data_IF_885023947699
#
_entry.id   IF_885023947699
#
_cell.length_a   1.000
_cell.length_b   1.000
_cell.length_c   1.000
_cell.angle_alpha   90.00
_cell.angle_beta   90.00
_cell.angle_gamma   90.00
#
_symmetry.space_group_name_H-M   'P 1'
#
loop_
_entity.id
_entity.type
_entity.pdbx_description
1 polymer ?
#
# COMPACT_ATOMS: atom_id res chain seq x y z
N UNK A 1 -4.22 4.43 -26.77
CA UNK A 1 -5.26 5.06 -26.46
C UNK A 1 -6.20 4.75 -25.24
N UNK A 2 -4.88 3.68 -24.26
CA UNK A 2 -5.52 3.28 -23.09
C UNK A 2 -5.10 4.16 -21.66
N UNK A 3 -4.12 5.57 -21.86
CA UNK A 3 -3.96 5.94 -20.52
C UNK A 3 -4.76 6.97 -19.97
N UNK A 4 -5.73 7.68 -20.69
CA UNK A 4 -6.70 8.35 -20.23
C UNK A 4 -7.96 7.79 -19.32
N UNK A 5 -8.01 6.46 -19.35
CA UNK A 5 -9.10 5.49 -18.43
C UNK A 5 -8.61 5.30 -17.68
N UNK A 6 -7.16 5.43 -17.19
CA UNK A 6 -6.14 4.76 -16.34
C UNK A 6 -6.45 6.41 -15.13
N UNK A 7 -6.61 7.35 -15.57
CA UNK A 7 -6.21 8.38 -14.82
C UNK A 7 -7.42 8.72 -13.78
N UNK A 8 -8.94 8.63 -14.68
CA UNK A 8 -10.42 8.74 -14.09
C UNK A 8 -10.11 7.47 -13.06
N UNK A 9 -9.76 6.65 -12.83
CA UNK A 9 -9.81 5.36 -11.77
C UNK A 9 -9.04 5.62 -10.75
N UNK A 10 -8.19 6.25 -10.90
CA UNK A 10 -7.25 6.64 -10.01
C UNK A 10 -8.33 7.98 -9.00
N UNK A 11 -8.87 9.10 -9.55
CA UNK A 11 -9.51 10.16 -8.87
C UNK A 11 -10.73 9.28 -8.43
N UNK A 12 -11.71 8.46 -8.78
CA UNK A 12 -13.19 8.38 -8.05
C UNK A 12 -12.60 7.46 -6.74
N UNK A 13 -11.61 6.25 -6.72
CA UNK A 13 -10.79 5.91 -5.97
C UNK A 13 -10.36 6.84 -4.74
N UNK A 14 -9.85 7.90 -4.98
CA UNK A 14 -9.39 9.16 -4.02
C UNK A 14 -10.51 9.42 -3.58
N UNK A 15 -11.73 9.88 -3.98
CA UNK A 15 -12.54 10.48 -3.56
C UNK A 15 -13.38 9.84 -2.61
N UNK A 16 -13.92 8.59 -3.01
CA UNK A 16 -14.90 7.61 -1.86
C UNK A 16 -13.73 7.02 -0.41
N UNK A 17 -12.33 6.96 -0.92
CA UNK A 17 -11.38 6.60 0.19
C UNK A 17 -11.28 7.48 0.99
N UNK A 18 -11.40 9.16 0.89
CA UNK A 18 -10.95 10.11 2.02
C UNK A 18 -12.08 10.47 2.80
N UNK A 19 -13.11 10.08 2.71
CA UNK A 19 -13.95 10.18 3.88
C UNK A 19 -14.18 8.41 4.70
N UNK A 20 -13.78 7.70 4.40
CA UNK A 20 -13.45 6.53 4.68
C UNK A 20 -12.44 6.21 5.91
N UNK A 21 -10.86 6.66 5.46
CA UNK A 21 -9.97 7.22 5.72
C UNK A 21 -9.39 7.98 7.19
N UNK A 22 -10.58 9.20 6.56
CA UNK A 22 -10.85 9.88 7.89
C UNK A 22 -11.46 9.15 9.25
N UNK A 23 -12.80 8.26 9.07
CA UNK A 23 -13.73 7.84 9.57
C UNK A 23 -13.07 6.65 10.32
N UNK A 24 -12.35 5.43 9.91
CA UNK A 24 -12.21 4.52 10.33
C UNK A 24 -10.83 4.12 10.89
N UNK A 25 -9.29 5.18 10.58
CA UNK A 25 -8.14 5.36 10.83
C UNK A 25 -7.02 4.63 9.72
N UNK A 26 -6.10 5.20 9.71
CA UNK A 26 -5.17 4.80 8.73
C UNK A 26 -4.86 3.61 8.71
N UNK A 27 -4.61 2.68 9.77
CA UNK A 27 -4.35 1.43 9.74
C UNK A 27 -5.51 0.71 9.08
N UNK A 28 -6.94 0.26 9.15
CA UNK A 28 -7.82 0.06 8.91
C UNK A 28 -7.76 0.51 6.80
N UNK A 29 -7.73 1.67 6.63
CA UNK A 29 -7.70 1.80 5.38
C UNK A 29 -6.37 1.42 4.45
N UNK A 30 -4.93 1.18 5.11
CA UNK A 30 -4.13 0.47 4.13
C UNK A 30 -4.40 -0.79 4.21
N UNK A 31 -4.83 -1.42 5.14
CA UNK A 31 -5.68 -2.93 5.14
C UNK A 31 -7.01 -3.03 4.20
N UNK A 32 -7.74 -2.46 3.92
CA UNK A 32 -8.57 -2.41 2.87
C UNK A 32 -8.55 -2.22 1.80
N UNK A 33 -7.37 -1.34 1.02
CA UNK A 33 -6.44 -0.84 0.42
C UNK A 33 -5.53 -1.94 -0.13
N UNK A 34 -4.86 -2.54 0.33
CA UNK A 34 -4.42 -4.56 0.44
C UNK A 34 -5.11 -5.40 0.24
N UNK A 35 -6.40 -5.34 0.40
CA UNK A 35 -7.29 -6.11 0.46
C UNK A 35 -7.98 -6.10 -0.68
N UNK A 36 -8.15 -4.89 -1.55
CA UNK A 36 -9.03 -4.82 -2.58
C UNK A 36 -8.07 -4.84 -3.66
N UNK A 37 -6.06 -4.93 -3.28
CA UNK A 37 -5.14 -5.30 -4.49
C UNK A 37 -5.63 -6.78 -4.47
N UNK A 38 -4.96 -7.38 -2.95
CA UNK A 38 -4.76 -8.85 -3.45
C UNK A 38 -6.26 -9.41 -4.25
N UNK A 39 -7.57 -8.67 -3.94
CA UNK A 39 -8.75 -9.24 -4.72
C UNK A 39 -8.22 -9.21 -6.39
N UNK A 40 -7.96 -7.78 -6.69
CA UNK A 40 -7.82 -7.63 -7.94
C UNK A 40 -6.60 -8.28 -8.55
N UNK A 41 -5.68 -8.46 -7.87
CA UNK A 41 -4.59 -9.47 -8.35
C UNK A 41 -4.80 -10.74 -8.38
N UNK A 42 -5.41 -11.42 -7.61
CA UNK A 42 -6.26 -12.70 -7.48
C UNK A 42 -7.24 -13.31 -8.79
N UNK A 43 -7.75 -12.13 -9.21
CA UNK A 43 -8.57 -12.33 -10.35
C UNK A 43 -7.93 -12.15 -11.51
N UNK A 44 -6.67 -11.26 -11.67
CA UNK A 44 -5.76 -11.39 -12.70
C UNK A 44 -5.11 -12.18 -13.31
N UNK A 45 -4.99 -13.35 -11.90
CA UNK A 45 -3.81 -14.63 -12.34
C UNK A 45 -5.20 -15.52 -12.57
N UNK A 46 -6.25 -15.54 -12.27
CA UNK A 46 -7.14 -16.84 -12.87
C UNK A 46 -7.17 -16.58 -14.42
N UNK A 47 -7.06 -18.01 -15.07
CA UNK A 47 -7.31 -17.49 -16.55
C UNK A 47 -8.89 -17.70 -16.83
N UNK A 48 -9.49 -16.54 -16.82
CA UNK A 48 -10.98 -16.78 -17.19
C UNK A 48 -10.96 -16.38 -18.70
N UNK A 49 -10.25 -17.10 -19.50
CA UNK A 49 -10.34 -16.68 -20.69
C UNK A 49 -11.40 -15.66 -21.17
N UNK A 50 -11.61 -14.34 -20.51
CA UNK A 50 -12.41 -13.03 -20.86
C UNK A 50 -11.45 -12.16 -20.84
N UNK A 51 -11.08 -11.56 -21.61
CA UNK A 51 -10.39 -9.99 -21.83
C UNK A 51 -10.87 -9.06 -20.87
N UNK A 52 -12.44 -9.23 -20.74
CA UNK A 52 -13.18 -7.98 -20.03
C UNK A 52 -12.82 -8.24 -18.58
N UNK A 53 -13.01 -9.54 -18.18
CA UNK A 53 -12.66 -9.71 -16.29
C UNK A 53 -11.50 -9.26 -16.42
N UNK A 54 -10.32 -9.46 -16.74
CA UNK A 54 -8.53 -8.88 -16.94
C UNK A 54 -8.50 -7.55 -16.48
N UNK A 55 -9.58 -6.73 -17.57
CA UNK A 55 -9.42 -5.39 -17.18
C UNK A 55 -10.43 -4.60 -16.05
N UNK A 56 -11.31 -5.61 -15.64
CA UNK A 56 -12.03 -4.80 -14.63
C UNK A 56 -11.09 -4.88 -13.39
N UNK A 57 -10.46 -6.68 -13.19
CA UNK A 57 -9.81 -6.56 -11.98
C UNK A 57 -8.19 -5.91 -12.12
N UNK A 58 -8.11 -5.32 -13.19
CA UNK A 58 -6.67 -4.29 -13.66
C UNK A 58 -6.99 -2.97 -13.10
N UNK A 59 -8.18 -2.44 -12.77
CA UNK A 59 -9.12 -1.48 -12.04
C UNK A 59 -9.19 -1.27 -10.97
N UNK A 60 -9.50 -2.68 -10.27
CA UNK A 60 -9.67 -2.82 -8.72
C UNK A 60 -8.55 -2.94 -8.16
N UNK A 61 -7.15 -3.43 -9.05
CA UNK A 61 -6.02 -3.71 -8.37
C UNK A 61 -5.23 -2.22 -8.59
N UNK A 62 -5.61 -1.08 -9.39
CA UNK A 62 -5.25 -0.14 -9.54
C UNK A 62 -5.28 0.96 -8.72
N UNK A 63 -6.81 1.02 -8.40
CA UNK A 63 -7.78 1.50 -6.91
C UNK A 63 -7.05 1.18 -5.27
N UNK A 64 -6.76 -0.18 -5.72
CA UNK A 64 -5.86 -0.50 -4.07
C UNK A 64 -4.30 0.37 -4.06
N UNK A 65 -4.19 -0.29 -5.04
CA UNK A 65 -2.39 0.57 -5.23
C UNK A 65 -2.35 2.18 -4.48
N UNK A 66 -3.36 2.31 -5.68
CA UNK A 66 -3.05 3.84 -5.30
C UNK A 66 -3.70 4.50 -4.29
N UNK A 67 -4.33 3.99 -3.40
CA UNK A 67 -4.92 3.98 -1.96
C UNK A 67 -3.62 3.97 -1.15
N UNK A 68 -2.86 2.97 -1.66
CA UNK A 68 -1.82 2.38 -0.21
C UNK A 68 -0.68 3.36 -0.80
N UNK A 69 -0.51 3.81 -1.98
CA UNK A 69 1.05 4.79 -2.33
C UNK A 69 0.25 5.73 -1.70
N UNK A 70 -0.52 6.48 -1.42
CA UNK A 70 -1.13 7.74 -0.78
C UNK A 70 -1.00 8.07 0.53
N UNK A 71 -1.47 6.67 1.67
CA UNK A 71 -1.93 6.77 2.74
C UNK A 71 -0.55 6.07 3.36
N UNK A 72 0.56 5.35 2.94
CA UNK A 72 1.67 5.00 3.17
C UNK A 72 2.68 5.76 3.82
N UNK A 73 3.01 6.64 2.77
CA UNK A 73 3.62 7.57 3.18
C UNK A 73 3.01 8.97 4.46
N UNK A 74 1.85 8.96 4.10
CA UNK A 74 0.96 9.85 5.03
C UNK A 74 0.91 9.26 6.48
N UNK A 75 1.20 7.82 6.73
CA UNK A 75 1.33 7.34 7.89
C UNK A 75 2.68 7.30 8.22
N UNK A 76 3.78 6.70 7.41
CA UNK A 76 4.73 6.88 7.91
C UNK A 76 5.36 8.69 8.21
N UNK A 77 4.98 9.28 7.49
CA UNK A 77 5.39 11.07 8.16
C UNK A 77 4.61 11.44 9.59
N UNK A 78 3.64 11.15 9.86
CA UNK A 78 2.83 11.12 10.85
C UNK A 78 3.47 10.38 12.50
N UNK A 79 3.82 9.09 11.95
CA UNK A 79 4.62 8.38 12.97
C UNK A 79 5.98 8.80 13.23
N UNK A 80 6.45 8.82 12.33
CA UNK A 80 7.87 9.59 12.18
C UNK A 80 8.59 11.09 13.28
N UNK A 81 9.45 11.05 13.80
CA UNK A 81 9.65 11.96 14.71
C UNK A 81 10.52 13.32 13.69
N UNK A 82 10.32 14.43 14.62
CA UNK A 82 10.52 15.73 13.60
C UNK A 82 12.07 15.94 13.12
N UNK A 83 12.96 14.85 13.08
CA UNK A 83 14.34 15.21 12.93
C UNK A 83 14.76 14.25 12.04
N UNK A 84 14.06 12.77 11.85
CA UNK A 84 14.51 11.77 10.79
C UNK A 84 13.13 12.01 9.94
N UNK A 85 11.92 12.18 10.16
CA UNK A 85 11.08 12.36 8.95
C UNK A 85 11.33 12.07 7.83
N UNK A 86 12.73 13.39 6.89
CA UNK A 86 12.90 13.38 5.61
C UNK A 86 13.75 11.83 5.17
N UNK A 87 14.04 11.28 6.20
CA UNK A 87 15.26 10.10 6.08
C UNK A 87 14.19 8.99 6.04
N UNK A 88 13.40 8.94 6.57
CA UNK A 88 12.18 8.17 6.55
C UNK A 88 11.73 7.92 4.89
N UNK A 89 11.49 9.11 4.44
CA UNK A 89 10.73 9.74 3.86
C UNK A 89 11.62 9.02 2.04
N UNK A 90 12.98 9.32 2.36
CA UNK A 90 14.04 9.05 1.77
C UNK A 90 13.99 6.84 0.79
N UNK A 91 13.80 7.29 2.70
CA UNK A 91 14.42 5.54 2.56
C UNK A 91 13.38 4.75 1.83
N UNK A 92 12.22 5.46 2.50
CA UNK A 92 10.58 4.37 1.48
C UNK A 92 10.69 4.34 -0.57
N UNK A 93 10.73 5.75 -0.44
CA UNK A 93 11.14 5.79 -2.18
C UNK A 93 12.09 4.83 -2.83
N UNK A 94 13.58 5.10 -1.45
CA UNK A 94 14.55 4.11 -2.17
C UNK A 94 13.61 2.29 -2.20
N UNK A 95 13.43 1.86 -1.53
CA UNK A 95 12.56 0.75 -1.26
C UNK A 95 11.91 0.63 -2.32
N UNK A 96 10.82 1.45 -2.60
CA UNK A 96 10.27 1.52 -3.72
C UNK A 96 10.32 1.69 -5.03
N UNK A 97 11.67 2.05 -5.74
CA UNK A 97 12.71 1.81 -6.84
C UNK A 97 13.27 0.76 -6.58
N UNK A 98 13.70 0.18 -6.00
CA UNK A 98 14.47 -1.13 -5.41
C UNK A 98 13.72 -2.14 -5.41
N UNK A 99 12.45 -1.94 -5.49
CA UNK A 99 11.09 -2.55 -5.91
C UNK A 99 10.87 -3.41 -7.29
N UNK A 100 10.66 -1.77 -8.17
CA UNK A 100 10.50 -1.83 -9.43
C UNK A 100 11.08 -2.53 -10.23
N UNK A 101 13.11 -2.32 -9.74
CA UNK A 101 13.79 -2.72 -10.33
C UNK A 101 14.15 -3.99 -10.04
N UNK A 102 13.72 -4.74 -8.87
CA UNK A 102 13.69 -6.02 -8.97
C UNK A 102 12.07 -7.02 -10.06
N UNK A 103 11.35 -5.98 -10.40
CA UNK A 103 10.31 -6.42 -11.03
C UNK A 103 10.53 -6.37 -12.63
N UNK A 104 11.02 -5.66 -13.23
CA UNK A 104 12.08 -5.45 -14.54
C UNK A 104 12.71 -6.77 -14.63
N UNK A 105 13.65 -7.19 -14.00
CA UNK A 105 14.73 -8.57 -13.99
C UNK A 105 13.52 -9.79 -13.98
N UNK A 106 12.71 -9.36 -13.08
CA UNK A 106 12.08 -10.94 -13.48
C UNK A 106 11.52 -10.72 -14.38
N UNK A 107 10.58 -9.59 -14.77
CA UNK A 107 10.05 -9.89 -16.09
C UNK A 107 11.04 -10.41 -17.39
N UNK A 108 12.34 -9.56 -17.25
CA UNK A 108 13.49 -10.25 -18.43
C UNK A 108 13.43 -11.66 -18.12
N UNK A 109 13.45 -12.19 -17.05
CA UNK A 109 13.55 -13.47 -16.84
C UNK A 109 12.80 -14.42 -17.43
N UNK A 110 11.88 -14.13 -16.76
CA UNK A 110 10.40 -14.79 -17.47
C UNK A 110 10.06 -15.06 -18.87
N UNK A 111 10.73 -13.78 -19.56
CA UNK A 111 10.66 -13.04 -20.89
C UNK A 111 11.85 -14.57 -21.59
N UNK A 112 12.87 -14.64 -21.41
CA UNK A 112 14.16 -15.52 -21.59
C UNK A 112 13.81 -16.62 -21.49
N UNK A 113 13.05 -17.50 -20.35
CA UNK A 113 12.78 -18.70 -19.86
C UNK A 113 11.37 -19.34 -20.19
N UNK A 114 10.43 -18.47 -20.38
CA UNK A 114 8.86 -18.88 -20.55
C UNK A 114 8.55 -18.78 -22.39
N UNK A 115 8.37 -19.65 -22.97
CA UNK A 115 7.90 -19.51 -24.67
C UNK A 115 6.39 -18.64 -24.63
N UNK A 116 6.27 -17.78 -25.26
CA UNK A 116 5.10 -16.87 -25.70
C UNK A 116 4.14 -17.50 -25.83
N UNK A 117 4.19 -19.07 -25.83
CA UNK A 117 2.52 -19.45 -25.98
C UNK A 117 1.92 -19.92 -24.87
N UNK A 118 2.72 -19.88 -23.24
CA UNK A 118 2.70 -20.58 -22.49
C UNK A 118 1.56 -18.85 -21.53
N UNK A 119 0.52 -19.17 -20.96
CA UNK A 119 0.03 -18.00 -20.66
C UNK A 119 0.19 -17.63 -18.82
N UNK A 120 1.37 -18.70 -18.52
CA UNK A 120 2.28 -18.65 -17.60
C UNK A 120 3.24 -16.79 -17.44
N UNK A 121 3.63 -16.97 -18.98
CA UNK A 121 4.76 -15.41 -19.00
C UNK A 121 4.15 -14.30 -18.46
N UNK A 122 2.94 -14.25 -18.53
CA UNK A 122 2.00 -12.95 -17.98
C UNK A 122 1.47 -12.84 -16.77
N UNK A 123 0.89 -14.63 -15.82
CA UNK A 123 0.83 -14.48 -15.14
C UNK A 123 1.86 -14.71 -13.92
N UNK A 124 3.05 -14.92 -13.98
CA UNK A 124 4.20 -14.84 -13.27
C UNK A 124 4.73 -13.74 -12.22
N UNK A 125 4.48 -12.69 -13.50
CA UNK A 125 4.67 -11.40 -12.90
C UNK A 125 3.63 -10.55 -12.00
N UNK A 126 2.82 -10.79 -11.93
CA UNK A 126 1.06 -10.76 -11.82
C UNK A 126 1.04 -11.29 -10.24
N UNK A 127 1.31 -12.74 -10.29
CA UNK A 127 1.46 -13.36 -8.89
C UNK A 127 2.27 -13.00 -8.19
N UNK A 128 3.92 -12.47 -8.67
CA UNK A 128 4.72 -11.85 -7.85
C UNK A 128 4.32 -10.63 -6.89
N UNK A 129 3.77 -9.76 -7.36
CA UNK A 129 3.36 -8.13 -6.94
C UNK A 129 2.55 -8.90 -5.88
N UNK A 130 1.27 -9.94 -5.94
CA UNK A 130 0.80 -10.55 -4.59
C UNK A 130 1.32 -10.58 -3.11
N UNK A 131 3.03 -11.21 -3.54
CA UNK A 131 3.59 -11.27 -2.58
C UNK A 131 3.73 -9.61 -1.40
N UNK A 132 4.42 -9.08 -1.89
CA UNK A 132 4.46 -7.68 -1.75
C UNK A 132 3.19 -7.08 -1.13
N UNK A 133 2.69 -6.94 -1.63
CA UNK A 133 0.91 -6.26 -1.31
C UNK A 133 0.10 -7.28 -0.04
N UNK A 134 0.27 -8.57 0.03
CA UNK A 134 0.19 -9.71 1.06
C UNK A 134 1.16 -9.17 2.34
N UNK A 135 2.17 -8.88 1.60
CA UNK A 135 3.16 -8.92 3.11
C UNK A 135 2.56 -7.48 3.55
N UNK A 136 2.36 -6.12 3.13
CA UNK A 136 1.97 -4.81 3.65
C UNK A 136 0.59 -5.45 4.53
N UNK A 137 -0.46 -6.02 3.47
CA UNK A 137 -1.25 -5.75 4.21
C UNK A 137 -1.79 -6.90 5.60
N UNK A 138 -1.25 -8.02 5.52
CA UNK A 138 -0.37 -8.53 6.78
C UNK A 138 0.23 -8.04 8.10
N UNK A 139 1.35 -7.13 7.28
CA UNK A 139 1.95 -5.96 7.84
C UNK A 139 1.20 -4.81 9.24
N UNK A 140 0.05 -4.67 7.88
CA UNK A 140 -0.63 -3.33 8.83
C UNK A 140 -1.46 -4.18 9.95
N UNK A 141 -1.62 -5.35 9.95
CA UNK A 141 -2.76 -6.11 11.16
C UNK A 141 -1.41 -6.02 12.59
N UNK A 142 -0.15 -6.01 12.64
CA UNK A 142 0.92 -6.04 13.64
C UNK A 142 0.94 -4.56 13.77
N UNK A 143 0.60 -3.34 13.17
CA UNK A 143 0.77 -2.13 13.47
C UNK A 143 0.14 -1.15 14.28
N UNK A 144 0.31 -1.05 14.87
CA UNK A 144 -0.50 0.12 15.88
C UNK A 144 -1.41 1.62 15.13
N UNK A 145 -2.55 1.89 15.17
CA UNK A 145 -2.94 3.68 14.48
C UNK A 145 -1.90 4.09 14.56
N UNK A 146 -2.51 5.16 13.96
CA UNK A 146 -1.54 6.57 13.30
C UNK A 146 -2.08 7.69 14.90
N UNK A 147 -0.39 7.96 15.52
CA UNK A 147 -1.23 8.67 16.81
C UNK A 147 -2.11 10.03 16.60
N UNK A 148 -1.42 10.43 15.09
CA UNK A 148 -2.69 11.83 14.54
C UNK A 148 -3.91 11.84 14.53
N UNK A 149 -4.23 10.69 14.05
CA UNK A 149 -5.79 10.25 13.92
C UNK A 149 -6.15 9.75 15.28
N UNK A 150 -5.67 9.58 16.49
CA UNK A 150 -5.73 8.92 17.78
C UNK A 150 -6.54 9.73 18.24
N UNK A 151 -5.34 11.12 17.94
CA UNK A 151 -5.08 12.33 18.78
C UNK A 151 -6.73 13.17 18.41
N UNK A 152 -6.74 13.42 16.78
CA UNK A 152 -8.05 13.79 16.66
C UNK A 152 -9.34 12.94 16.97
N UNK A 153 -9.49 11.94 17.25
CA UNK A 153 -10.45 11.26 17.78
C UNK A 153 -10.33 11.19 19.22
N UNK A 154 -9.79 12.28 20.13
CA UNK A 154 -9.77 12.33 21.28
C UNK A 154 -9.20 11.04 21.95
N UNK A 155 -9.09 9.83 21.51
CA UNK A 155 -8.50 9.12 22.13
C UNK A 155 -6.60 9.41 22.40
N UNK A 156 -6.52 9.97 23.69
CA UNK A 156 -5.48 10.58 23.58
C UNK A 156 -4.62 9.47 24.42
N UNK A 157 -4.75 8.85 25.45
CA UNK A 157 -4.06 7.84 26.27
C UNK A 157 -3.70 6.72 25.41
N UNK A 158 -4.46 6.06 23.72
CA UNK A 158 -4.12 5.30 22.66
C UNK A 158 -2.84 5.91 21.88
N UNK A 159 -3.27 6.96 22.02
CA UNK A 159 -1.98 7.98 20.54
C UNK A 159 -0.61 7.78 21.65
N UNK A 160 -0.82 8.13 22.99
CA UNK A 160 0.77 7.65 24.05
C UNK A 160 0.92 6.48 23.73
N UNK A 161 0.25 5.26 23.88
CA UNK A 161 1.13 3.95 23.63
C UNK A 161 1.17 3.52 22.43
N UNK A 162 0.62 4.16 21.28
CA UNK A 162 1.48 4.21 20.04
C UNK A 162 2.79 5.20 19.65
N UNK A 163 2.85 6.16 20.41
CA UNK A 163 4.26 6.97 20.10
C UNK A 163 5.29 6.22 21.11
N UNK A 164 4.96 5.90 22.35
CA UNK A 164 6.07 4.92 23.39
C UNK A 164 6.57 3.59 22.68
N UNK A 165 5.61 3.19 21.50
CA UNK A 165 5.42 2.05 21.03
C UNK A 165 6.89 2.67 19.91
N UNK A 166 6.19 3.54 19.15
CA UNK A 166 7.41 3.98 18.20
C UNK A 166 8.30 5.03 18.96
N UNK A 167 8.83 4.79 19.87
CA UNK A 167 9.58 5.75 20.36
C UNK A 167 10.31 4.72 21.19
N UNK A 168 10.47 3.28 21.16
CA UNK A 168 11.06 2.12 21.93
C UNK A 168 10.82 2.10 23.46
N UNK A 169 10.21 2.93 24.08
CA UNK A 169 9.72 2.58 25.28
C UNK A 169 9.88 4.11 26.42
N UNK A 170 10.69 5.08 26.13
CA UNK A 170 11.02 6.52 26.43
C UNK A 170 10.18 6.80 26.99
N UNK A 171 9.42 7.23 28.05
CA UNK A 171 8.64 8.15 28.87
C UNK A 171 9.56 9.36 28.98
N UNK A 172 9.88 10.41 28.12
CA UNK A 172 10.78 11.09 27.53
C UNK A 172 9.92 12.56 27.89
N UNK A 173 9.47 13.52 28.39
CA UNK A 173 8.89 14.75 28.69
C UNK A 173 8.69 15.47 27.11
N UNK A 174 9.60 15.11 26.27
CA UNK A 174 9.35 15.71 24.88
C UNK A 174 8.68 15.22 23.76
N UNK A 175 8.02 13.98 24.57
CA UNK A 175 7.13 12.84 23.95
C UNK A 175 5.69 13.63 24.68
N UNK A 176 5.73 14.04 26.06
CA UNK A 176 4.09 15.00 26.34
C UNK A 176 3.95 16.10 25.50
N UNK A 177 5.45 16.90 25.36
CA UNK A 177 4.86 18.24 24.84
C UNK A 177 4.65 18.24 23.44
N UNK A 178 4.37 17.01 22.63
CA UNK A 178 4.51 17.49 20.97
C UNK A 178 3.04 16.58 20.68
#
# INVERSE_FOLDING_TARGET
>A
MSTSTDDHKAFFACFFVWPFTAKYGRRWSIALASFIFCIGAIIQVIPTHSVAAFYVARVISGIGVGMATVIVPMYTSEMAPKSIRGKLGSFFQGFFVLGVFFSYWIDYAVEKHIPETSDSQWQIPIGLQLVPGGVLGLGMLFLKESVRWLAKKGRHDEAMRSLVWIRGGEETEEVRAE
#
